data_IF_463303677658
#
_entry.id   IF_463303677658
#
_cell.length_a   1.000
_cell.length_b   1.000
_cell.length_c   1.000
_cell.angle_alpha   90.00
_cell.angle_beta   90.00
_cell.angle_gamma   90.00
#
_symmetry.space_group_name_H-M   'P 1'
#
loop_
_entity.id
_entity.type
_entity.pdbx_description
1 polymer ?
#
# COMPACT_ATOMS: atom_id res chain seq x y z
N UNK A 1 -4.12 26.18 13.63
CA UNK A 1 -2.78 25.60 13.25
C UNK A 1 -3.56 25.26 12.12
N UNK A 2 -2.70 25.53 11.24
CA UNK A 2 -2.90 24.93 9.29
C UNK A 2 -2.40 23.19 9.49
N UNK A 3 -3.33 22.63 10.04
CA UNK A 3 -2.87 20.92 9.73
C UNK A 3 -2.13 20.91 8.85
N UNK A 4 -0.50 20.79 8.81
CA UNK A 4 0.35 20.26 7.77
C UNK A 4 -0.27 18.92 7.39
N UNK A 5 -0.45 18.65 6.06
CA UNK A 5 -1.23 17.08 5.54
C UNK A 5 -0.35 16.26 6.05
N UNK A 6 -0.76 15.36 6.24
CA UNK A 6 0.32 14.04 7.26
C UNK A 6 1.25 13.39 5.70
N UNK A 7 0.72 13.25 4.54
CA UNK A 7 0.85 12.99 3.32
C UNK A 7 1.91 13.78 2.50
N UNK A 8 2.62 14.54 2.67
CA UNK A 8 2.96 16.10 2.10
C UNK A 8 4.64 15.60 2.24
N UNK A 9 5.31 15.08 0.97
CA UNK A 9 6.41 14.45 0.98
C UNK A 9 6.73 12.92 1.19
N UNK A 10 5.71 11.99 1.44
CA UNK A 10 5.68 11.17 2.00
C UNK A 10 5.00 10.15 0.67
N UNK A 11 6.62 8.94 1.10
CA UNK A 11 6.38 8.01 -0.47
C UNK A 11 5.31 6.79 0.57
N UNK A 12 4.33 6.80 -0.55
CA UNK A 12 3.77 5.44 -0.49
C UNK A 12 3.74 4.43 -1.39
N UNK A 13 3.38 3.03 -0.83
CA UNK A 13 3.89 1.88 -1.41
C UNK A 13 2.14 1.22 -1.40
N UNK A 14 1.40 0.72 -2.49
CA UNK A 14 0.34 -0.01 -2.21
C UNK A 14 0.83 -1.64 -2.83
N UNK A 15 0.48 -2.61 -1.64
CA UNK A 15 1.22 -4.17 -2.35
C UNK A 15 -0.47 -4.47 -3.01
N UNK A 16 -0.98 -5.08 -3.80
CA UNK A 16 -2.09 -5.01 -4.44
C UNK A 16 -2.55 -3.80 -5.13
N UNK A 17 -2.82 -4.09 -6.17
CA UNK A 17 -3.70 -2.76 -6.72
C UNK A 17 -5.25 -3.40 -7.12
N UNK A 18 -5.67 -4.07 -7.03
CA UNK A 18 -6.98 -4.33 -6.73
C UNK A 18 -7.84 -3.27 -6.34
N UNK A 19 -9.18 -3.65 -6.80
CA UNK A 19 -10.38 -2.64 -6.20
C UNK A 19 -10.01 -1.76 -5.39
N UNK A 20 -9.43 -2.04 -3.84
CA UNK A 20 -9.57 -1.15 -2.77
C UNK A 20 -8.35 -0.56 -2.84
N UNK A 21 -6.91 -1.56 -3.14
CA UNK A 21 -5.86 -0.61 -3.45
C UNK A 21 -6.02 1.12 -4.30
N UNK A 22 -6.68 0.66 -5.66
CA UNK A 22 -7.06 1.45 -6.56
C UNK A 22 -7.97 2.57 -5.64
N UNK A 23 -8.92 2.30 -5.13
CA UNK A 23 -9.97 2.96 -4.48
C UNK A 23 -9.14 3.80 -3.36
N UNK A 24 -8.40 3.56 -2.90
CA UNK A 24 -8.01 4.27 -1.68
C UNK A 24 -6.50 4.86 -2.32
N UNK A 25 -5.76 4.36 -3.18
CA UNK A 25 -5.26 5.46 -3.94
C UNK A 25 -6.14 6.85 -4.60
N UNK A 26 -7.05 6.32 -5.64
CA UNK A 26 -7.54 7.67 -5.83
C UNK A 26 -8.51 8.73 -4.51
N UNK A 27 -8.53 7.97 -3.51
CA UNK A 27 -9.07 9.22 -2.38
C UNK A 27 -7.67 9.50 -1.52
N UNK A 28 -6.55 8.85 -1.86
CA UNK A 28 -5.08 9.54 -1.34
C UNK A 28 -5.22 10.88 -2.30
N UNK A 29 -4.94 10.44 -3.86
CA UNK A 29 -4.98 11.57 -4.51
C UNK A 29 -5.75 12.53 -5.07
N UNK A 30 -7.27 12.80 -4.24
CA UNK A 30 -8.20 13.46 -4.54
C UNK A 30 -7.49 14.54 -3.33
N UNK A 31 -7.05 14.72 -2.42
CA UNK A 31 -6.14 15.58 -0.69
C UNK A 31 -4.96 16.85 -1.96
N UNK A 32 -5.57 17.81 -1.52
CA UNK A 32 -4.67 18.94 -2.41
C UNK A 32 -3.50 19.15 -2.05
N UNK A 33 -3.00 18.47 -1.10
CA UNK A 33 -1.34 17.76 -0.68
C UNK A 33 -0.66 17.05 -1.13
N UNK A 34 -1.29 15.76 -2.09
CA UNK A 34 -0.74 14.99 -2.52
C UNK A 34 -0.16 14.87 -3.71
N UNK A 35 0.71 13.74 -4.09
CA UNK A 35 1.59 14.02 -4.91
C UNK A 35 1.58 12.63 -6.09
N UNK A 36 1.38 12.32 -7.33
CA UNK A 36 1.10 10.97 -7.61
C UNK A 36 2.44 10.47 -7.97
N UNK A 37 3.97 11.47 -7.84
CA UNK A 37 5.11 10.91 -7.57
C UNK A 37 5.63 10.03 -6.91
N UNK A 38 5.23 10.27 -6.02
CA UNK A 38 5.09 9.53 -4.08
C UNK A 38 4.37 8.08 -4.08
N UNK A 39 3.51 7.96 -5.14
CA UNK A 39 2.50 6.91 -4.54
C UNK A 39 3.45 5.53 -5.76
N UNK A 40 3.87 4.47 -5.49
CA UNK A 40 3.97 3.37 -5.91
C UNK A 40 3.12 1.71 -5.66
N UNK A 41 2.24 1.65 -6.57
CA UNK A 41 1.62 0.70 -6.53
C UNK A 41 2.45 -1.04 -7.23
N UNK A 42 2.17 -1.71 -6.71
CA UNK A 42 3.16 -3.61 -7.60
C UNK A 42 1.47 -4.06 -7.04
N UNK A 43 1.31 -5.05 -8.20
CA UNK A 43 0.71 -6.04 -8.53
C UNK A 43 1.59 -7.13 -9.13
N UNK A 44 0.79 -8.19 -8.94
CA UNK A 44 0.97 -9.61 -9.89
C UNK A 44 0.46 -9.46 -11.56
N UNK A 45 -0.63 -8.50 -12.05
CA UNK A 45 -1.22 -8.88 -13.00
C UNK A 45 -0.94 -7.17 -13.28
N UNK A 46 -0.71 -7.26 -14.42
CA UNK A 46 -0.30 -6.21 -15.61
C UNK A 46 -1.81 -5.07 -15.51
N UNK A 47 -2.81 -5.80 -16.03
CA UNK A 47 -4.19 -4.89 -16.10
C UNK A 47 -4.37 -4.16 -15.14
N UNK A 48 -4.11 -4.38 -13.45
CA UNK A 48 -4.38 -3.88 -12.44
C UNK A 48 -3.25 -2.70 -12.53
N UNK A 49 -2.19 -2.74 -12.79
CA UNK A 49 -1.36 -1.92 -12.79
C UNK A 49 -1.47 -0.74 -13.99
N UNK A 50 -1.57 -1.02 -15.06
CA UNK A 50 -2.17 -0.48 -16.11
C UNK A 50 -3.83 0.67 -15.67
N UNK A 51 -4.67 -0.04 -15.08
CA UNK A 51 -5.79 0.70 -14.49
C UNK A 51 -5.15 1.68 -13.48
N UNK A 52 -4.61 1.62 -12.64
CA UNK A 52 -3.93 2.54 -11.70
C UNK A 52 -3.32 3.79 -12.16
N UNK A 53 -2.07 3.27 -13.33
CA UNK A 53 -1.45 4.32 -14.20
C UNK A 53 -1.89 5.03 -15.00
N UNK A 54 -3.12 4.80 -15.18
CA UNK A 54 -3.62 5.72 -16.63
C UNK A 54 -4.91 6.74 -15.75
N UNK A 55 -5.64 6.17 -14.82
CA UNK A 55 -6.12 6.59 -14.21
C UNK A 55 -5.96 7.71 -12.80
N UNK A 56 -4.52 7.45 -12.65
CA UNK A 56 -3.25 8.24 -11.71
C UNK A 56 -2.62 8.79 -11.76
N UNK A 57 -1.36 8.77 -13.15
CA UNK A 57 -0.80 8.67 -13.36
C UNK A 57 0.73 8.42 -12.07
N UNK A 58 0.59 7.50 -11.44
CA UNK A 58 1.62 6.75 -10.43
C UNK A 58 2.67 5.74 -10.99
N UNK A 59 3.47 5.30 -10.17
CA UNK A 59 4.49 4.70 -10.81
C UNK A 59 3.73 3.33 -10.54
N UNK A 60 4.29 2.17 -11.22
CA UNK A 60 3.57 1.00 -11.13
C UNK A 60 4.69 -0.03 -10.88
N UNK A 61 5.04 -1.76 -10.43
CA UNK A 61 5.79 -2.65 -11.12
C UNK A 61 5.58 -3.95 -10.96
N UNK A 62 5.85 -4.43 -11.12
CA UNK A 62 5.27 -5.87 -10.79
C UNK A 62 5.91 -6.66 -9.49
N UNK A 63 7.20 -6.01 -9.17
CA UNK A 63 8.15 -6.27 -8.26
C UNK A 63 7.78 -5.16 -6.25
N UNK A 64 7.04 -6.24 -5.92
CA UNK A 64 6.53 -5.74 -4.65
C UNK A 64 7.83 -5.14 -3.33
N UNK A 65 8.76 -5.74 -3.75
CA UNK A 65 10.18 -5.65 -2.67
C UNK A 65 10.36 -4.03 -3.60
N UNK A 66 10.46 -3.52 -5.08
CA UNK A 66 10.48 -2.60 -5.86
C UNK A 66 9.74 -1.46 -4.94
N UNK A 67 8.59 -1.90 -5.18
CA UNK A 67 7.56 -0.84 -4.29
C UNK A 67 8.02 -0.75 -3.25
N UNK A 68 8.46 -1.54 -2.58
CA UNK A 68 8.59 -1.16 -1.21
C UNK A 68 9.73 -0.54 -0.72
N UNK A 69 10.67 -0.86 -1.26
CA UNK A 69 11.92 0.05 -1.05
C UNK A 69 12.38 1.49 -0.47
N UNK A 70 11.57 2.43 -1.03
CA UNK A 70 11.31 3.60 -0.98
C UNK A 70 10.10 4.04 0.27
N UNK A 71 9.68 3.19 0.61
CA UNK A 71 8.46 3.63 0.85
C UNK A 71 8.73 3.85 2.75
N UNK A 72 7.96 4.80 3.05
CA UNK A 72 7.94 5.35 4.46
C UNK A 72 6.03 4.49 4.95
N UNK A 73 5.25 4.23 3.92
CA UNK A 73 4.16 4.08 4.54
C UNK A 73 3.87 2.54 2.91
N UNK A 74 3.62 1.18 3.92
CA UNK A 74 3.09 0.64 3.00
C UNK A 74 1.88 0.01 3.19
N UNK A 75 1.08 -0.09 2.55
CA UNK A 75 -0.74 -0.57 2.46
C UNK A 75 -0.54 -1.92 2.10
N UNK A 76 -0.75 -2.86 2.81
CA UNK A 76 -1.08 -4.35 2.02
C UNK A 76 -2.48 -4.17 1.66
N UNK A 77 -2.65 -4.28 0.23
CA UNK A 77 -4.45 -4.19 0.17
C UNK A 77 -4.22 -5.58 -0.76
N UNK A 78 -3.68 -6.85 -0.80
CA UNK A 78 -3.81 -8.28 -1.27
C UNK A 78 -4.74 -8.91 -0.97
N UNK A 79 -4.94 -9.94 -1.64
CA UNK A 79 -5.84 -10.88 -1.03
C UNK A 79 -5.21 -12.08 0.12
N UNK A 80 -6.67 -12.18 0.97
CA UNK A 80 -6.10 -13.04 2.69
C UNK A 80 -4.89 -14.20 2.09
N UNK A 81 -5.31 -14.38 1.02
CA UNK A 81 -5.11 -16.16 0.35
C UNK A 81 -3.62 -16.12 -0.16
N UNK A 82 -2.87 -14.89 -0.63
CA UNK A 82 -2.02 -14.25 -1.18
C UNK A 82 -0.30 -13.96 -0.06
N UNK A 83 -1.51 -13.66 0.99
CA UNK A 83 -0.41 -12.40 1.91
C UNK A 83 0.28 -13.51 2.24
N UNK A 84 0.69 -14.87 2.64
CA UNK A 84 1.79 -15.62 3.28
C UNK A 84 3.43 -15.31 2.15
N UNK A 85 2.74 -15.49 1.07
CA UNK A 85 3.97 -15.33 -0.14
C UNK A 85 4.28 -13.82 -0.16
N UNK A 86 3.71 -12.95 -0.07
CA UNK A 86 4.30 -11.47 -0.04
C UNK A 86 4.39 -11.15 1.41
N UNK A 87 4.28 -11.04 2.53
CA UNK A 87 5.08 -11.24 3.63
C UNK A 87 6.43 -11.88 3.65
N UNK A 88 6.91 -12.94 2.82
CA UNK A 88 7.64 -13.46 3.05
C UNK A 88 9.00 -13.05 1.70
N UNK A 89 7.71 -12.48 0.73
CA UNK A 89 8.19 -11.91 -0.28
C UNK A 89 9.36 -10.01 0.31
N UNK A 90 8.31 -9.59 0.87
CA UNK A 90 8.80 -8.20 2.22
C UNK A 90 9.50 -8.17 2.74
N UNK A 91 10.10 -9.37 3.65
CA UNK A 91 10.87 -9.62 4.59
C UNK A 91 12.25 -9.05 4.40
N UNK A 92 12.61 -8.25 5.20
CA UNK A 92 13.96 -7.30 5.42
C UNK A 92 14.07 -6.24 4.51
N UNK A 93 13.05 -5.94 3.44
CA UNK A 93 13.18 -5.21 2.25
C UNK A 93 12.19 -3.92 2.84
N UNK A 94 11.63 -4.07 4.18
CA UNK A 94 10.41 -3.02 4.22
C UNK A 94 11.65 -1.95 5.32
N UNK A 95 11.65 -0.74 4.92
CA UNK A 95 12.33 0.06 6.25
C UNK A 95 11.90 0.47 7.78
N UNK A 96 12.91 0.29 8.54
CA UNK A 96 12.63 0.10 9.64
C UNK A 96 11.71 0.90 10.59
N UNK A 97 11.51 2.60 9.51
CA UNK A 97 10.71 3.79 9.95
C UNK A 97 9.58 2.98 9.37
N UNK A 98 9.61 2.59 8.30
CA UNK A 98 7.98 2.67 7.91
C UNK A 98 6.59 2.29 9.13
N UNK A 99 5.90 2.72 8.27
CA UNK A 99 3.99 2.14 8.57
C UNK A 99 3.70 1.56 7.89
N UNK A 100 3.59 0.27 8.32
CA UNK A 100 2.65 -1.10 7.64
C UNK A 100 1.08 -0.84 8.12
N UNK A 101 0.25 -0.62 6.83
CA UNK A 101 -0.55 -0.42 6.71
C UNK A 101 -1.49 -2.01 6.65
N UNK A 102 -2.30 -2.47 7.13
CA UNK A 102 -2.96 -3.98 6.52
C UNK A 102 -4.30 -2.97 6.22
N UNK A 103 -4.78 -3.53 5.31
CA UNK A 103 -6.43 -3.68 5.17
C UNK A 103 -6.73 -5.32 5.04
N UNK A 104 -6.10 -6.66 4.64
CA UNK A 104 -6.25 -7.65 4.36
C UNK A 104 -6.86 -8.06 5.57
N UNK A 105 -8.07 -8.79 5.28
CA UNK A 105 -9.17 -9.33 5.82
C UNK A 105 -8.81 -11.03 6.75
N UNK A 106 -8.97 -11.08 7.91
CA UNK A 106 -8.36 -11.93 8.79
C UNK A 106 -7.09 -12.23 9.06
N UNK A 107 -6.34 -10.99 8.77
CA UNK A 107 -4.77 -11.75 9.04
C UNK A 107 -4.70 -10.48 10.38
N UNK A 108 -3.94 -11.12 11.26
CA UNK A 108 -3.77 -10.59 12.36
C UNK A 108 -2.83 -9.97 12.53
N UNK A 109 -2.47 -9.14 13.35
CA UNK A 109 -1.28 -8.05 13.32
C UNK A 109 -0.08 -8.42 13.81
N UNK A 110 -0.18 -9.92 14.48
CA UNK A 110 1.10 -10.73 14.57
C UNK A 110 1.65 -11.16 14.13
N UNK A 111 0.58 -11.88 13.36
CA UNK A 111 0.71 -12.53 12.25
C UNK A 111 1.33 -11.62 10.94
N UNK A 112 1.24 -10.39 10.46
CA UNK A 112 1.66 -9.60 9.81
C UNK A 112 3.17 -9.03 10.46
N UNK A 113 3.33 -8.92 11.79
CA UNK A 113 4.51 -8.51 12.66
C UNK A 113 5.61 -9.68 12.16
N UNK A 114 5.31 -10.91 12.46
CA UNK A 114 5.86 -11.96 12.61
C UNK A 114 6.34 -11.69 11.13
N UNK A 115 5.60 -11.90 10.37
CA UNK A 115 5.98 -12.34 8.97
C UNK A 115 7.34 -11.18 8.18
N UNK A 116 6.83 -10.20 8.34
CA UNK A 116 8.18 -8.96 7.80
C UNK A 116 8.82 -8.72 9.11
N UNK A 117 8.84 -9.68 10.20
CA UNK A 117 9.97 -8.94 11.13
C UNK A 117 9.94 -7.32 11.47
N UNK A 118 8.79 -6.56 11.32
CA UNK A 118 8.52 -5.42 11.51
C UNK A 118 7.45 -5.36 12.57
N UNK A 119 7.47 -4.19 13.47
CA UNK A 119 6.73 -4.01 14.53
C UNK A 119 5.36 -2.89 14.16
N UNK A 120 6.19 -1.71 13.46
CA UNK A 120 4.89 -0.40 13.06
C UNK A 120 3.75 -0.92 12.19
N UNK A 121 2.75 -1.67 13.02
CA UNK A 121 1.62 -2.15 11.91
C UNK A 121 0.40 -1.74 12.62
N UNK A 122 0.01 -1.03 11.64
CA UNK A 122 -2.02 -0.95 11.83
C UNK A 122 -2.95 -1.28 10.98
N UNK A 123 -3.73 -2.24 11.34
CA UNK A 123 -4.76 -2.88 11.38
C UNK A 123 -5.92 -2.10 10.68
N UNK A 124 -6.61 -1.93 9.67
CA UNK A 124 -8.00 -1.46 9.11
C UNK A 124 -8.41 -2.64 8.40
N UNK A 125 -9.98 -2.40 8.21
CA UNK A 125 -11.02 -3.06 7.86
C UNK A 125 -12.30 -2.04 6.82
N UNK A 126 -11.29 -1.59 6.01
CA UNK A 126 -12.50 -0.83 4.90
C UNK A 126 -13.42 -1.66 4.42
N UNK A 127 -15.05 -1.05 4.36
CA UNK A 127 -16.00 -1.85 3.68
C UNK A 127 -16.02 -1.44 2.33
N UNK A 128 -16.61 -2.09 1.53
CA UNK A 128 -16.96 -1.79 -0.01
C UNK A 128 -17.42 0.01 -0.29
N UNK A 129 -18.46 0.48 0.74
CA UNK A 129 -18.47 1.88 0.24
C UNK A 129 -17.54 2.43 -0.23
N UNK A 130 -15.83 2.02 0.38
CA UNK A 130 -14.88 3.10 0.16
C UNK A 130 -14.51 3.20 -1.44
N UNK A 131 -15.38 2.24 -2.47
CA UNK A 131 -14.79 2.04 -4.08
C UNK A 131 -15.92 3.21 -4.68
N UNK A 132 -16.94 3.61 -3.98
CA UNK A 132 -18.08 4.43 -4.46
C UNK A 132 -17.91 5.76 -4.10
#
# INVERSE_FOLDING_TARGET
VKKKDALHGVNVAFIGAGAMGTAMIGGVLSRPASDASKITASDRHQECLDTVRHQFGIQTTLENTRAAKTAQVIVLSVKPQVLPGVLAELRGHVQSGALVISIVAGATIRCIATGLGHEAIVRTMPNTPAQV
#
